data_IF_861667312487
#
_entry.id   IF_861667312487
#
_cell.length_a   1.000
_cell.length_b   1.000
_cell.length_c   1.000
_cell.angle_alpha   90.00
_cell.angle_beta   90.00
_cell.angle_gamma   90.00
#
_symmetry.space_group_name_H-M   'P 1'
#
loop_
_entity.id
_entity.type
_entity.pdbx_description
1 polymer ?
#
# COMPACT_ATOMS: atom_id res chain seq x y z
N UNK A 1 0.66 -7.62 -15.11
CA UNK A 1 1.27 -6.91 -13.55
C UNK A 1 0.12 -6.27 -13.19
N UNK A 2 0.09 -6.73 -11.38
CA UNK A 2 -0.65 -6.09 -10.77
C UNK A 2 -0.35 -4.66 -10.80
N UNK A 3 -1.18 -3.62 -10.04
CA UNK A 3 -1.32 -1.85 -10.40
C UNK A 3 -1.35 -1.99 -8.51
N UNK A 4 -0.16 -1.65 -7.66
CA UNK A 4 0.03 -1.24 -6.86
C UNK A 4 -0.71 0.05 -5.99
N UNK A 5 -0.78 0.55 -5.30
CA UNK A 5 -0.85 2.07 -3.83
C UNK A 5 -0.27 1.69 -2.61
N UNK A 6 0.81 2.76 -2.79
CA UNK A 6 0.73 2.63 -0.99
C UNK A 6 0.41 3.89 -0.67
N UNK A 7 -0.25 3.91 0.56
CA UNK A 7 -0.91 5.27 1.24
C UNK A 7 0.29 5.19 2.38
N UNK A 8 0.89 6.14 2.04
CA UNK A 8 2.24 6.22 3.20
C UNK A 8 3.70 5.46 2.40
N UNK A 9 4.51 6.30 2.54
CA UNK A 9 5.66 6.78 1.83
C UNK A 9 6.97 6.54 2.86
N UNK A 10 6.90 6.09 4.00
CA UNK A 10 7.94 5.86 4.76
C UNK A 10 8.85 4.89 4.67
N UNK A 11 9.69 4.58 5.56
CA UNK A 11 10.55 3.15 5.42
C UNK A 11 10.50 1.45 5.34
N UNK A 12 9.20 1.64 5.99
CA UNK A 12 8.37 0.12 5.60
C UNK A 12 7.71 0.08 3.97
N UNK A 13 6.98 1.21 3.39
CA UNK A 13 6.52 1.77 2.24
C UNK A 13 8.08 1.11 1.24
N UNK A 14 9.48 1.87 1.93
CA UNK A 14 10.15 2.30 0.91
C UNK A 14 10.62 0.37 0.71
N UNK A 15 10.96 -0.04 2.13
CA UNK A 15 11.35 -1.49 2.40
C UNK A 15 10.65 -2.79 1.27
N UNK A 16 9.53 -2.63 1.17
CA UNK A 16 8.75 -3.40 0.66
C UNK A 16 8.77 -2.84 -1.10
N UNK A 17 8.64 -1.67 -1.60
CA UNK A 17 8.49 -1.05 -2.55
C UNK A 17 9.93 -1.66 -3.44
N UNK A 18 11.22 -1.42 -2.58
CA UNK A 18 12.62 -2.16 -3.22
C UNK A 18 12.51 -3.55 -3.50
N UNK A 19 12.36 -4.24 -2.55
CA UNK A 19 11.23 -5.87 -2.43
C UNK A 19 11.08 -6.36 -3.99
N UNK A 20 9.80 -5.14 -3.91
CA UNK A 20 9.35 -5.84 -4.96
C UNK A 20 9.60 -5.48 -6.22
N UNK A 21 10.30 -4.41 -6.69
CA UNK A 21 11.01 -3.91 -7.69
C UNK A 21 12.48 -5.31 -8.01
N UNK A 22 13.15 -5.64 -6.65
CA UNK A 22 14.35 -6.78 -7.02
C UNK A 22 13.43 -7.96 -7.27
N UNK A 23 12.25 -8.46 -7.17
CA UNK A 23 11.46 -9.15 -8.06
C UNK A 23 10.75 -9.71 -8.94
N UNK A 24 11.37 -7.84 -9.50
CA UNK A 24 10.32 -8.18 -10.84
C UNK A 24 9.21 -7.24 -11.22
N UNK A 25 8.61 -6.41 -9.87
CA UNK A 25 8.04 -5.96 -10.55
C UNK A 25 8.08 -5.00 -11.33
N UNK A 26 7.63 -4.57 -11.78
CA UNK A 26 7.76 -2.92 -13.00
C UNK A 26 7.03 -2.00 -11.65
N UNK A 27 8.22 -0.56 -12.10
CA UNK A 27 7.93 0.53 -11.08
C UNK A 27 6.83 1.15 -11.54
N UNK A 28 6.49 0.98 -12.94
CA UNK A 28 5.45 1.56 -14.03
C UNK A 28 4.00 1.59 -13.21
N UNK A 29 3.87 0.25 -12.68
CA UNK A 29 2.82 -0.48 -11.69
C UNK A 29 2.53 -0.18 -10.22
N UNK A 30 3.79 0.55 -9.48
CA UNK A 30 3.73 0.51 -7.80
C UNK A 30 3.32 2.13 -7.88
N UNK A 31 2.43 2.94 -7.49
CA UNK A 31 2.43 4.19 -6.90
C UNK A 31 2.08 4.48 -5.45
N UNK A 32 2.48 5.94 -4.97
CA UNK A 32 2.76 6.25 -3.70
C UNK A 32 1.38 7.51 -3.45
N UNK A 33 0.88 7.47 -1.97
CA UNK A 33 0.22 8.83 -1.88
C UNK A 33 1.19 8.64 -0.70
N UNK A 34 1.55 10.08 0.08
CA UNK A 34 2.09 10.56 0.95
C UNK A 34 2.11 12.48 1.36
N UNK A 35 2.28 12.63 2.19
CA UNK A 35 1.75 14.39 2.61
C UNK A 35 3.55 14.37 2.37
N UNK A 36 4.29 13.75 3.29
CA UNK A 36 6.03 14.12 3.60
C UNK A 36 6.48 14.13 2.35
N UNK A 37 7.07 15.78 1.75
CA UNK A 37 8.00 15.75 1.09
C UNK A 37 8.91 14.66 0.67
N UNK A 38 9.35 14.97 2.04
CA UNK A 38 11.34 14.03 2.17
C UNK A 38 10.79 12.58 1.55
N UNK A 39 9.47 12.11 2.12
CA UNK A 39 9.42 11.12 1.50
C UNK A 39 9.03 10.61 -0.18
N UNK A 40 7.94 11.86 -0.41
CA UNK A 40 7.84 11.94 -1.65
C UNK A 40 9.56 11.60 -2.93
N UNK A 41 10.19 12.29 -1.98
CA UNK A 41 11.59 13.26 -2.71
C UNK A 41 12.20 11.56 -3.05
N UNK A 42 12.10 10.71 -1.93
CA UNK A 42 12.91 9.21 -2.11
C UNK A 42 12.45 8.52 -3.21
N UNK A 43 11.23 8.41 -3.07
CA UNK A 43 10.49 7.56 -4.09
C UNK A 43 10.23 7.92 -5.72
N UNK A 44 10.24 9.30 -5.94
CA UNK A 44 10.44 9.61 -7.18
C UNK A 44 11.98 9.79 -8.05
N UNK A 45 12.88 9.93 -7.03
CA UNK A 45 14.15 9.33 -7.06
C UNK A 45 14.32 8.23 -7.75
N UNK A 46 13.69 6.91 -7.06
CA UNK A 46 13.48 5.43 -7.47
C UNK A 46 12.65 5.24 -8.93
N UNK A 47 11.89 6.20 -9.19
CA UNK A 47 11.23 6.14 -10.40
C UNK A 47 9.99 5.76 -9.98
N UNK A 48 9.43 5.72 -8.57
CA UNK A 48 8.03 5.64 -8.12
C UNK A 48 7.18 6.90 -8.35
N UNK A 49 5.98 6.86 -9.40
CA UNK A 49 4.90 8.58 -9.29
C UNK A 49 4.05 7.91 -8.14
N UNK A 50 3.06 9.15 -8.27
CA UNK A 50 2.24 9.76 -7.15
C UNK A 50 1.21 9.31 -7.58
N UNK A 51 0.22 8.43 -6.97
CA UNK A 51 -1.10 7.93 -7.67
C UNK A 51 -2.06 9.55 -7.22
N UNK A 52 -2.70 9.91 -8.49
CA UNK A 52 -3.73 10.87 -9.10
C UNK A 52 -4.50 10.27 -9.14
N UNK A 53 -6.16 10.75 -9.07
CA UNK A 53 -7.62 10.77 -9.71
C UNK A 53 -7.40 9.75 -10.67
N UNK A 54 -6.56 10.31 -11.88
CA UNK A 54 -6.82 9.55 -13.22
C UNK A 54 -6.44 7.96 -12.98
N UNK A 55 -5.72 7.00 -12.09
CA UNK A 55 -5.47 6.10 -11.81
C UNK A 55 -6.27 4.92 -11.24
N UNK A 56 -7.29 5.98 -10.60
CA UNK A 56 -8.43 5.20 -10.05
C UNK A 56 -9.13 3.75 -10.37
N UNK A 57 -9.15 3.84 -11.17
CA UNK A 57 -10.06 2.52 -11.90
C UNK A 57 -8.93 1.30 -12.40
N UNK A 58 -7.62 1.44 -12.10
CA UNK A 58 -6.52 0.96 -12.60
C UNK A 58 -6.12 -0.40 -11.48
N UNK A 59 -6.46 0.33 -10.30
CA UNK A 59 -5.77 -0.84 -8.88
C UNK A 59 -6.25 -1.62 -8.49
N UNK A 60 -4.88 -2.58 -8.35
CA UNK A 60 -5.79 -3.83 -7.80
C UNK A 60 -5.30 -4.39 -6.42
N UNK A 61 -4.66 -3.66 -5.60
CA UNK A 61 -3.88 -3.83 -4.74
C UNK A 61 -3.77 -2.04 -3.37
N UNK A 62 -4.07 -2.04 -2.45
CA UNK A 62 -3.69 -1.15 -2.05
C UNK A 62 -2.70 -1.43 -0.66
N UNK A 63 -1.54 -1.07 -0.20
CA UNK A 63 -1.17 -1.05 0.81
C UNK A 63 -0.99 0.23 1.97
N UNK A 64 -1.53 -0.04 2.95
CA UNK A 64 -1.64 0.83 3.91
C UNK A 64 -0.79 1.10 5.10
N UNK A 65 -0.07 2.20 4.79
CA UNK A 65 1.41 1.67 5.80
C UNK A 65 1.71 3.70 6.13
N UNK A 66 0.61 4.14 6.89
CA UNK A 66 0.72 5.74 7.18
C UNK A 66 0.78 5.48 8.64
N UNK A 67 0.24 6.15 9.34
CA UNK A 67 0.98 6.61 11.04
C UNK A 67 -0.38 5.92 11.52
N UNK A 68 -0.45 5.03 12.68
CA UNK A 68 -1.56 4.38 13.17
C UNK A 68 -2.65 5.82 13.20
N UNK A 69 -2.77 6.84 13.45
CA UNK A 69 -3.65 7.80 13.66
C UNK A 69 -4.17 8.29 12.90
N UNK A 70 -3.68 7.96 11.42
CA UNK A 70 -4.30 8.21 9.88
C UNK A 70 -4.60 7.10 9.12
N UNK A 71 -4.78 6.21 9.98
CA UNK A 71 -5.22 4.77 9.18
C UNK A 71 -6.84 4.91 8.66
N UNK A 72 -7.83 4.73 9.65
CA UNK A 72 -8.71 5.21 9.41
C UNK A 72 -9.32 5.67 8.26
N UNK A 73 -8.65 7.23 8.88
CA UNK A 73 -9.03 8.20 7.30
C UNK A 73 -8.72 7.39 6.20
N UNK A 74 -7.30 7.01 5.94
CA UNK A 74 -6.56 6.71 4.89
C UNK A 74 -7.76 5.35 4.17
N UNK A 75 -8.32 4.35 5.35
CA UNK A 75 -8.84 3.39 4.36
C UNK A 75 -10.46 3.86 4.34
N UNK A 76 -11.13 4.91 4.82
CA UNK A 76 -12.39 5.21 4.22
C UNK A 76 -12.41 6.13 3.44
N UNK A 77 -10.78 6.77 2.62
CA UNK A 77 -10.68 7.40 1.62
C UNK A 77 -10.48 6.22 0.78
N UNK A 78 -9.78 4.99 0.65
CA UNK A 78 -10.14 3.85 -0.85
C UNK A 78 -11.51 3.44 -0.44
N UNK A 79 -11.93 3.44 0.68
CA UNK A 79 -13.79 2.50 0.33
C UNK A 79 -14.23 3.14 -0.16
N UNK A 80 -14.08 4.51 -0.25
CA UNK A 80 -14.98 5.61 -0.75
C UNK A 80 -14.69 5.58 -2.54
N UNK A 81 -13.63 5.19 -3.05
CA UNK A 81 -13.15 5.53 -3.95
C UNK A 81 -13.10 4.56 -4.90
N UNK A 82 -13.60 3.03 -4.28
CA UNK A 82 -13.75 1.54 -4.64
C UNK A 82 -14.40 0.88 -4.19
N UNK A 83 -14.68 0.22 -5.60
CA UNK A 83 -15.71 -0.91 -5.31
C UNK A 83 -15.05 -2.13 -4.47
N UNK A 84 -15.46 -2.67 -2.89
CA UNK A 84 -14.50 -3.78 -2.80
C UNK A 84 -12.96 -3.75 -3.19
N UNK A 85 -12.33 -2.48 -2.22
CA UNK A 85 -10.95 -3.08 -2.56
C UNK A 85 -9.96 -3.86 -2.12
N UNK A 86 -9.07 -4.31 -2.33
CA UNK A 86 -8.32 -4.93 -1.58
C UNK A 86 -7.00 -4.54 -1.34
N UNK A 87 -7.34 -4.33 0.06
CA UNK A 87 -6.11 -3.61 1.45
C UNK A 87 -5.38 -4.46 1.91
N UNK A 88 -3.95 -4.31 1.99
CA UNK A 88 -3.10 -4.57 3.00
C UNK A 88 -2.56 -4.08 3.79
N UNK A 89 -2.90 -4.13 5.16
CA UNK A 89 -2.62 -3.01 6.51
C UNK A 89 -1.48 -3.22 7.18
N UNK A 90 -0.58 -2.40 7.49
CA UNK A 90 0.50 -2.65 7.65
C UNK A 90 0.53 -1.85 8.63
N UNK A 91 -0.24 -1.20 9.41
CA UNK A 91 -0.71 -0.48 10.34
C UNK A 91 -0.19 -1.68 11.14
N UNK A 92 0.42 -1.00 12.74
CA UNK A 92 0.57 -1.92 14.26
C UNK A 92 -1.00 -0.81 15.00
N UNK A 93 -1.32 -1.58 16.00
CA UNK A 93 -2.48 -1.23 16.63
C UNK A 93 -3.57 -1.03 16.19
N UNK A 94 -4.22 -1.53 15.16
CA UNK A 94 -5.02 -0.93 14.77
C UNK A 94 -5.94 -2.14 14.27
N UNK A 95 -7.05 -3.01 14.81
CA UNK A 95 -7.75 -3.61 14.70
C UNK A 95 -8.53 -4.31 13.38
N UNK A 96 -8.64 -5.25 12.73
CA UNK A 96 -9.38 -5.41 11.30
C UNK A 96 -11.08 -5.21 12.31
N UNK A 97 -11.43 -5.18 13.21
CA UNK A 97 -12.79 -4.48 14.03
C UNK A 97 -13.36 -3.23 13.82
N UNK A 98 -12.00 -2.53 14.41
CA UNK A 98 -12.15 -0.63 13.49
C UNK A 98 -12.56 -0.62 11.86
N UNK A 99 -11.29 -1.06 11.29
CA UNK A 99 -11.88 -0.87 9.75
C UNK A 99 -12.62 -1.27 9.13
N UNK A 100 -13.49 -2.28 10.04
CA UNK A 100 -14.43 -2.68 9.17
C UNK A 100 -15.90 -1.88 9.75
N UNK A 101 -15.62 -1.51 10.96
CA UNK A 101 -16.49 -0.39 11.40
C UNK A 101 -16.83 1.21 10.48
N UNK A 102 -15.66 1.21 9.80
CA UNK A 102 -15.98 2.02 9.00
C UNK A 102 -16.23 2.12 7.29
N UNK A 103 -15.97 0.32 6.67
CA UNK A 103 -16.34 -0.06 5.71
C UNK A 103 -15.97 -1.49 5.88
N UNK A 104 -17.18 -2.32 5.86
CA UNK A 104 -16.83 -3.99 5.33
C UNK A 104 -16.76 -4.67 3.98
N UNK A 105 -17.13 -3.63 3.11
CA UNK A 105 -17.46 -3.51 1.88
C UNK A 105 -15.69 -3.96 0.99
N UNK A 106 -14.79 -5.17 1.93
CA UNK A 106 -13.21 -4.57 1.72
C UNK A 106 -12.63 -6.01 1.28
N UNK A 107 -11.34 -6.33 1.04
CA UNK A 107 -10.82 -7.61 1.18
C UNK A 107 -9.30 -7.15 1.93
N UNK A 108 -9.70 -7.17 3.07
CA UNK A 108 -8.71 -6.88 4.23
C UNK A 108 -7.71 -7.44 4.70
N UNK A 109 -6.58 -7.68 4.72
CA UNK A 109 -5.44 -8.23 5.32
C UNK A 109 -4.80 -7.66 6.46
N UNK A 110 -4.25 -7.91 7.42
CA UNK A 110 -3.42 -7.30 7.96
C UNK A 110 -2.12 -8.18 8.03
N UNK A 111 -1.24 -7.41 7.94
CA UNK A 111 0.46 -7.84 8.01
C UNK A 111 1.14 -7.02 9.23
N UNK A 112 2.41 -8.06 9.68
CA UNK A 112 3.21 -7.42 10.25
C UNK A 112 5.04 -7.40 9.61
N UNK A 113 4.45 -5.84 9.15
CA UNK A 113 5.76 -5.80 7.82
C UNK A 113 7.17 -6.36 9.37
N UNK A 114 8.32 -7.28 8.48
CA UNK A 114 9.50 -7.03 8.72
C UNK A 114 10.16 -6.89 7.99
N UNK A 115 12.09 -6.25 8.46
CA UNK A 115 13.07 -6.16 7.47
C UNK A 115 13.28 -7.39 6.17
N UNK A 116 12.67 -8.62 6.79
CA UNK A 116 13.16 -10.34 6.59
C UNK A 116 12.77 -9.93 5.01
N UNK A 117 13.51 -10.90 4.57
CA UNK A 117 13.38 -11.31 3.01
C UNK A 117 12.13 -12.12 3.32
N UNK A 118 11.82 -12.92 3.88
CA UNK A 118 10.76 -13.59 4.02
C UNK A 118 9.34 -13.13 3.77
N UNK A 119 9.53 -12.12 4.57
CA UNK A 119 8.06 -10.90 4.22
C UNK A 119 8.09 -10.68 2.79
N UNK A 120 8.72 -10.23 2.13
CA UNK A 120 8.63 -9.53 0.60
C UNK A 120 8.34 -10.78 -0.24
N UNK A 121 9.15 -11.74 0.59
CA UNK A 121 8.74 -13.39 -0.56
C UNK A 121 7.38 -13.32 -0.81
N UNK A 122 7.04 -13.38 0.73
CA UNK A 122 5.65 -14.06 0.91
C UNK A 122 4.74 -12.83 0.39
N UNK A 123 4.99 -11.44 -0.26
CA UNK A 123 4.32 -10.69 -0.79
C UNK A 123 4.21 -10.89 -2.13
N UNK A 124 5.31 -11.25 -2.68
CA UNK A 124 5.49 -11.61 -4.27
C UNK A 124 4.77 -12.34 -4.43
N UNK A 125 4.95 -14.00 -3.76
CA UNK A 125 3.77 -15.38 -4.14
C UNK A 125 2.86 -14.74 -3.74
N UNK A 126 1.66 -14.05 -2.49
CA UNK A 126 0.39 -13.35 -3.00
C UNK A 126 0.09 -13.05 -4.16
N UNK A 127 0.96 -12.15 -4.89
CA UNK A 127 0.93 -11.29 -6.13
C UNK A 127 0.78 -11.78 -7.41
N UNK A 128 1.20 -13.00 -7.12
CA UNK A 128 1.24 -14.01 -8.73
C UNK A 128 2.26 -13.17 -9.47
N UNK A 129 2.94 -13.04 -8.82
CA UNK A 129 3.77 -11.86 -9.60
C UNK A 129 5.24 -12.81 -10.46
#
# INVERSE_FOLDING_TARGET
MKKIVFFGAGNIAQSIILGLISSGHNKENILFIDRNRKNQNVLKKLGIKEYTSNHKDEIDLFFLAVKPKDALVAYEEICNSHKKPKVISLVAGVRSKKYFSKSANVELIRAMPTTSSRFNKGITASLNI
#
